data_IF_713269671054
#
_entry.id   IF_713269671054
#
_cell.length_a   1.000
_cell.length_b   1.000
_cell.length_c   1.000
_cell.angle_alpha   90.00
_cell.angle_beta   90.00
_cell.angle_gamma   90.00
#
_symmetry.space_group_name_H-M   'P 1'
#
loop_
_entity.id
_entity.type
_entity.pdbx_description
1 polymer ?
#
# COMPACT_ATOMS: atom_id res chain seq x y z
N UNK A 1 -11.28 23.41 -30.06
CA UNK A 1 -11.70 22.77 -29.34
C UNK A 1 -10.11 21.94 -28.51
N UNK A 2 -9.52 22.95 -28.08
CA UNK A 2 -9.74 23.02 -26.73
C UNK A 2 -10.31 21.89 -25.74
N UNK A 3 -9.13 21.24 -25.26
CA UNK A 3 -9.11 20.69 -24.12
C UNK A 3 -7.35 20.21 -23.55
N UNK A 4 -6.92 21.57 -22.69
CA UNK A 4 -6.22 21.37 -21.99
C UNK A 4 -7.22 21.00 -20.93
N UNK A 5 -6.62 19.49 -20.18
CA UNK A 5 -6.67 19.65 -18.63
C UNK A 5 -4.67 19.46 -17.42
N UNK A 6 -4.98 20.97 -17.16
CA UNK A 6 -4.11 21.97 -16.65
C UNK A 6 -4.74 21.36 -14.88
N UNK A 7 -3.98 20.81 -14.33
CA UNK A 7 -4.12 20.55 -12.79
C UNK A 7 -4.54 19.76 -11.74
N UNK A 8 -4.49 18.98 -10.72
CA UNK A 8 -3.82 19.43 -9.98
C UNK A 8 -2.85 18.75 -9.18
N UNK A 9 -1.46 18.79 -8.77
CA UNK A 9 -0.48 18.03 -7.93
C UNK A 9 -1.31 18.61 -6.38
N UNK A 10 -2.07 17.85 -5.92
CA UNK A 10 -2.18 18.26 -3.99
C UNK A 10 -0.83 17.39 -3.49
N UNK A 11 -0.42 19.10 -3.41
CA UNK A 11 1.40 18.57 -2.66
C UNK A 11 0.55 18.20 -0.78
N UNK A 12 1.70 16.83 -0.98
CA UNK A 12 1.50 16.88 0.20
C UNK A 12 2.82 16.21 0.99
N UNK A 13 3.81 16.83 0.98
CA UNK A 13 5.45 17.01 1.31
C UNK A 13 5.22 16.39 2.75
N UNK A 14 5.27 15.22 2.87
CA UNK A 14 5.44 14.39 3.70
C UNK A 14 7.09 13.12 3.69
N UNK A 15 7.64 13.99 3.96
CA UNK A 15 9.23 13.12 4.47
C UNK A 15 8.50 12.80 5.62
N UNK A 16 7.58 11.94 5.96
CA UNK A 16 7.43 11.16 6.95
C UNK A 16 7.34 9.70 7.64
N UNK A 17 8.06 9.56 8.58
CA UNK A 17 8.11 8.12 8.60
C UNK A 17 6.72 7.28 8.14
N UNK A 18 6.88 6.40 7.30
CA UNK A 18 5.63 5.86 6.86
C UNK A 18 5.14 5.19 8.00
N UNK A 19 3.97 5.04 8.69
CA UNK A 19 3.13 4.09 9.23
C UNK A 19 3.04 2.66 8.89
N UNK A 20 3.41 2.13 10.86
CA UNK A 20 2.87 0.56 10.28
C UNK A 20 1.58 0.08 10.05
N UNK A 21 1.05 -1.51 9.76
CA UNK A 21 0.06 -2.10 10.48
C UNK A 21 -0.30 -2.17 11.67
N UNK A 22 -1.56 -2.98 12.30
CA UNK A 22 -1.94 -3.20 13.35
C UNK A 22 -1.11 -4.50 13.84
N UNK A 23 -0.82 -5.31 13.74
CA UNK A 23 0.17 -6.31 13.91
C UNK A 23 1.52 -6.35 13.00
N UNK A 24 1.71 -5.98 11.55
CA UNK A 24 2.44 -6.18 10.85
C UNK A 24 3.48 -5.21 10.95
N UNK A 25 4.72 -5.12 11.25
CA UNK A 25 5.52 -4.06 10.99
C UNK A 25 5.36 -3.30 9.32
N UNK A 26 5.60 -2.59 9.04
CA UNK A 26 6.11 -2.34 7.68
C UNK A 26 7.26 -2.80 7.24
N UNK A 27 7.90 -3.42 6.48
CA UNK A 27 8.80 -3.87 6.09
C UNK A 27 9.77 -2.72 4.86
N UNK A 28 11.42 -3.14 5.41
CA UNK A 28 12.14 -1.93 4.47
C UNK A 28 11.97 -1.71 3.06
N UNK A 29 11.68 -2.82 2.36
CA UNK A 29 11.70 -2.70 0.67
C UNK A 29 10.50 -2.29 0.78
N UNK A 30 8.95 -2.41 0.99
CA UNK A 30 7.74 -1.86 0.76
C UNK A 30 7.65 -0.42 1.22
N UNK A 31 8.64 0.57 2.18
CA UNK A 31 8.73 1.65 2.70
C UNK A 31 9.60 2.01 1.66
N UNK A 32 10.71 1.40 1.33
CA UNK A 32 11.67 1.96 0.24
C UNK A 32 11.00 2.36 -0.90
N UNK A 33 10.12 1.68 -1.26
CA UNK A 33 8.89 1.17 -2.70
C UNK A 33 8.12 2.87 -2.65
N UNK A 34 7.47 2.73 -1.40
CA UNK A 34 6.64 3.98 -0.48
C UNK A 34 7.09 5.16 -0.62
N UNK A 35 8.13 5.57 -0.28
CA UNK A 35 8.99 6.34 -0.18
C UNK A 35 9.53 7.07 -1.47
N UNK A 36 9.44 6.35 -2.18
CA UNK A 36 9.71 6.23 -3.73
C UNK A 36 8.82 7.04 -4.54
N UNK A 37 7.38 6.64 -4.39
CA UNK A 37 6.48 7.47 -4.34
C UNK A 37 5.55 8.30 -4.24
N UNK A 38 5.72 9.44 -3.78
CA UNK A 38 4.81 10.54 -2.87
C UNK A 38 3.29 10.19 -3.34
N UNK A 39 2.59 9.96 -4.21
CA UNK A 39 1.28 9.60 -4.73
C UNK A 39 0.76 8.20 -3.76
N UNK A 40 1.74 6.66 -3.93
CA UNK A 40 1.53 5.69 -2.99
C UNK A 40 1.36 5.95 -1.48
N UNK A 41 2.63 6.76 -1.09
CA UNK A 41 3.66 7.23 0.37
C UNK A 41 2.16 7.81 0.66
N UNK A 42 1.13 9.26 0.09
CA UNK A 42 0.28 10.46 0.37
C UNK A 42 -1.07 8.46 1.02
N UNK A 43 -1.21 7.90 -0.36
CA UNK A 43 -2.30 6.98 0.22
C UNK A 43 -2.41 5.99 0.85
N UNK A 44 -0.91 5.54 1.28
CA UNK A 44 -0.66 4.89 2.29
C UNK A 44 -1.13 5.42 3.65
N UNK A 45 -0.97 6.45 3.99
CA UNK A 45 -1.32 7.33 5.40
C UNK A 45 -2.42 7.53 5.40
N UNK A 46 -3.29 7.53 4.10
CA UNK A 46 -4.55 8.32 3.89
C UNK A 46 -5.86 6.69 4.56
N UNK A 47 -4.64 5.63 3.91
CA UNK A 47 -5.80 4.31 4.39
C UNK A 47 -5.81 3.99 5.84
N UNK A 48 -6.94 2.85 6.43
CA UNK A 48 -6.74 2.25 7.02
C UNK A 48 -6.00 1.93 8.50
N UNK A 49 -5.37 1.64 9.46
CA UNK A 49 -4.32 0.53 9.99
C UNK A 49 -4.58 -0.29 9.27
N UNK A 50 -5.73 -1.12 9.29
CA UNK A 50 -5.99 -2.88 8.86
C UNK A 50 -5.97 -2.53 7.38
N UNK A 51 -6.31 -1.76 6.64
CA UNK A 51 -5.86 -1.85 5.07
C UNK A 51 -4.33 -1.60 5.23
N UNK A 52 -3.67 -1.03 5.96
CA UNK A 52 -1.80 -1.55 5.35
C UNK A 52 -1.31 -2.66 6.50
N UNK A 53 -2.12 -2.84 7.62
CA UNK A 53 -1.98 -4.56 8.07
C UNK A 53 -2.21 -5.55 6.66
N UNK A 54 -3.19 -5.92 6.09
CA UNK A 54 -3.47 -6.59 4.96
C UNK A 54 -2.47 -6.51 3.58
N UNK A 55 -2.03 -5.05 3.59
CA UNK A 55 -0.61 -5.23 2.26
C UNK A 55 0.69 -5.71 2.98
N UNK A 56 0.60 -4.82 4.03
CA UNK A 56 2.12 -5.70 4.52
C UNK A 56 1.81 -7.28 4.56
N UNK A 57 0.69 -8.39 5.14
CA UNK A 57 0.75 -9.51 5.86
C UNK A 57 0.63 -9.97 3.92
N UNK A 58 -0.44 -8.92 2.98
CA UNK A 58 0.23 -9.52 1.51
C UNK A 58 1.98 -10.11 1.12
N UNK A 59 2.57 -8.55 1.46
CA UNK A 59 3.99 -9.01 1.08
C UNK A 59 4.82 -9.46 1.82
N UNK A 60 4.60 -9.91 3.08
CA UNK A 60 5.42 -10.75 3.74
C UNK A 60 4.87 -12.45 3.87
N UNK A 61 3.84 -12.90 3.00
CA UNK A 61 3.32 -13.52 2.89
C UNK A 61 4.34 -14.58 1.26
N UNK A 62 4.56 -13.52 0.78
CA UNK A 62 5.81 -13.83 -0.89
C UNK A 62 6.96 -14.73 0.10
N UNK A 63 7.33 -15.71 0.27
CA UNK A 63 8.95 -16.44 0.57
C UNK A 63 9.45 -16.62 -0.85
N UNK A 64 9.12 -16.55 -2.11
CA UNK A 64 9.60 -15.97 -3.14
C UNK A 64 10.16 -14.71 -3.27
N UNK A 65 11.99 -14.11 -3.41
CA UNK A 65 11.88 -13.21 -3.64
C UNK A 65 11.15 -12.22 -4.76
N UNK A 66 11.47 -12.51 -5.80
CA UNK A 66 10.73 -12.33 -7.12
C UNK A 66 9.65 -12.97 -6.98
N UNK A 67 8.55 -12.78 -5.96
CA UNK A 67 7.26 -12.74 -5.79
C UNK A 67 7.17 -11.55 -4.75
N UNK A 68 7.79 -11.39 -4.13
CA UNK A 68 7.78 -10.09 -3.09
C UNK A 68 7.93 -8.88 -4.03
N UNK A 69 8.79 -8.65 -4.42
CA UNK A 69 9.28 -7.85 -5.78
C UNK A 69 8.06 -7.30 -6.36
N UNK A 70 7.31 -8.23 -7.36
CA UNK A 70 6.62 -8.12 -7.72
C UNK A 70 4.91 -7.94 -6.75
N UNK A 71 5.22 -7.87 -5.61
CA UNK A 71 4.08 -7.64 -4.79
C UNK A 71 4.26 -6.19 -3.90
N UNK A 72 5.32 -5.92 -3.94
CA UNK A 72 5.56 -4.43 -3.70
C UNK A 72 5.42 -3.68 -4.61
N UNK A 73 6.01 -3.96 -6.10
CA UNK A 73 5.12 -2.86 -7.58
C UNK A 73 3.80 -3.32 -7.08
N UNK A 74 3.55 -3.69 -7.32
CA UNK A 74 1.80 -3.89 -7.21
C UNK A 74 1.45 -2.91 -6.43
N UNK A 75 1.60 -2.91 -4.73
CA UNK A 75 1.31 -1.93 -3.77
C UNK A 75 1.06 -1.09 -4.07
N UNK A 76 2.69 -0.03 -5.15
CA UNK A 76 2.49 0.84 -5.20
C UNK A 76 1.54 1.16 -6.22
N UNK A 77 1.18 0.40 -7.46
CA UNK A 77 0.14 0.92 -8.29
C UNK A 77 -0.93 0.60 -7.78
N UNK A 78 -1.16 -0.41 -7.30
CA UNK A 78 -2.87 -0.48 -6.49
C UNK A 78 -3.00 0.64 -5.63
N UNK A 79 -2.15 1.50 -4.85
CA UNK A 79 -2.43 2.63 -4.28
C UNK A 79 -2.47 3.84 -4.80
N UNK A 80 -1.87 3.72 -5.79
CA UNK A 80 -1.61 4.97 -6.97
C UNK A 80 -3.31 4.91 -7.94
N UNK A 81 -3.60 3.45 -8.19
CA UNK A 81 -5.33 3.32 -8.62
C UNK A 81 -5.95 3.67 -7.84
N UNK A 82 -5.74 3.80 -6.90
CA UNK A 82 -6.70 4.14 -5.27
C UNK A 82 -7.32 3.23 -4.65
N UNK A 83 -6.90 2.26 -5.17
CA UNK A 83 -7.23 0.52 -4.43
C UNK A 83 -6.44 1.23 -2.51
N UNK A 84 -7.63 0.30 -2.03
CA UNK A 84 -7.33 0.44 -0.47
C UNK A 84 -7.40 -1.12 0.20
N UNK A 85 -7.08 -2.27 -0.58
CA UNK A 85 -6.86 -3.48 -0.21
C UNK A 85 -6.24 -4.11 -1.37
N UNK A 86 -5.24 -5.26 -1.44
CA UNK A 86 -4.94 -6.44 -2.56
C UNK A 86 -6.01 -6.48 -3.05
N UNK A 87 -5.95 -6.61 -4.23
CA UNK A 87 -6.94 -6.86 -5.44
C UNK A 87 -7.35 -8.41 -5.63
N UNK A 88 -6.20 -9.41 -5.12
CA UNK A 88 -6.05 -10.59 -5.33
C UNK A 88 -5.80 -11.86 -3.77
N UNK A 89 -6.08 -10.67 -2.85
CA UNK A 89 -5.85 -11.36 -1.45
C UNK A 89 -6.89 -11.74 -0.66
N UNK A 90 -7.45 -13.33 -0.59
CA UNK A 90 -8.57 -13.86 -0.28
C UNK A 90 -8.34 -13.54 1.41
N UNK A 91 -7.49 -12.37 1.67
CA UNK A 91 -7.66 -12.45 3.15
C UNK A 91 -6.63 -12.54 4.37
N UNK A 92 -5.98 -11.83 4.85
CA UNK A 92 -4.90 -12.16 6.15
C UNK A 92 -5.68 -13.17 6.71
N UNK A 93 -4.67 -14.49 7.18
CA UNK A 93 -5.09 -15.27 7.95
C UNK A 93 -5.41 -14.97 9.24
N UNK A 94 -4.47 -13.73 9.88
CA UNK A 94 -4.96 -12.95 10.97
C UNK A 94 -6.56 -12.49 10.85
N UNK A 95 -7.50 -12.55 9.96
CA UNK A 95 -8.78 -11.92 10.04
C UNK A 95 -9.59 -13.32 10.81
N UNK A 96 -9.64 -12.68 11.80
CA UNK A 96 -10.67 -13.77 12.63
C UNK A 96 -12.24 -13.72 12.12
N UNK A 97 -12.20 -15.59 11.87
CA UNK A 97 -13.87 -15.50 10.52
C UNK A 97 -14.97 -15.10 12.50
N UNK A 98 -14.64 -14.04 12.60
CA UNK A 98 -16.26 -14.62 13.55
C UNK A 98 -17.54 -14.05 12.66
N UNK A 99 -17.64 -15.18 12.21
CA UNK A 99 -18.87 -15.63 11.26
C UNK A 99 -19.33 -16.88 11.76
N UNK A 100 -20.79 -16.67 12.82
CA UNK A 100 -21.77 -17.23 12.52
C UNK A 100 -22.33 -18.20 11.92
#
# INVERSE_FOLDING_TARGET
>A
MSSGTSGGASSGTGTGTLSDGAVHTLPDDLRQALSASAEAGAAWEDITVLARNEFICWVEDAKQPATRERRVRRTIEELEEGMRRPCCWPGCSHREKTGR
#
